data_IF_717121120693
#
_entry.id   IF_717121120693
#
_cell.length_a   1.000
_cell.length_b   1.000
_cell.length_c   1.000
_cell.angle_alpha   90.00
_cell.angle_beta   90.00
_cell.angle_gamma   90.00
#
_symmetry.space_group_name_H-M   'P 1'
#
loop_
_entity.id
_entity.type
_entity.pdbx_description
1 polymer ?
#
# COMPACT_ATOMS: atom_id res chain seq x y z
N UNK A 1 18.67 10.44 -3.72
CA UNK A 1 19.03 9.24 -2.81
C UNK A 1 19.63 10.54 -1.59
N UNK A 2 18.89 9.91 -0.56
CA UNK A 2 19.91 10.66 1.07
C UNK A 2 21.12 10.66 1.19
N UNK A 3 21.88 11.14 1.30
CA UNK A 3 23.33 10.91 2.62
C UNK A 3 23.25 11.43 3.45
N UNK A 4 24.14 11.02 4.58
CA UNK A 4 24.27 11.28 5.85
C UNK A 4 24.93 12.67 6.01
N UNK A 5 25.66 13.06 5.17
CA UNK A 5 26.21 14.29 4.79
C UNK A 5 24.76 15.60 4.41
N UNK A 6 23.84 15.48 3.65
CA UNK A 6 22.88 16.25 3.39
C UNK A 6 21.74 16.07 4.33
N UNK A 7 21.61 15.36 4.98
CA UNK A 7 20.47 14.93 6.33
C UNK A 7 21.48 16.23 7.35
N UNK A 8 22.86 15.56 7.53
CA UNK A 8 23.30 16.45 8.53
C UNK A 8 23.14 18.03 8.27
N UNK A 9 23.19 18.77 7.07
CA UNK A 9 23.46 19.83 6.61
C UNK A 9 22.34 20.26 6.83
N UNK A 10 20.85 19.54 6.49
CA UNK A 10 19.63 19.76 6.58
C UNK A 10 18.88 19.96 8.61
N UNK A 11 19.31 19.28 9.13
CA UNK A 11 18.92 19.71 10.54
C UNK A 11 20.00 20.67 10.90
N UNK A 12 21.45 20.57 10.84
CA UNK A 12 22.10 21.67 11.08
C UNK A 12 21.77 23.20 10.74
N UNK A 13 21.03 23.49 9.51
CA UNK A 13 21.01 24.41 8.90
C UNK A 13 19.64 24.78 9.81
N UNK A 14 19.00 23.81 9.71
CA UNK A 14 16.92 24.10 10.86
C UNK A 14 17.65 24.92 11.73
N UNK A 15 18.54 24.19 12.80
CA UNK A 15 19.24 24.51 14.22
C UNK A 15 18.22 24.37 15.13
N UNK A 16 16.81 24.23 15.28
CA UNK A 16 15.96 23.79 16.06
C UNK A 16 14.56 22.99 15.47
N UNK A 17 14.01 22.49 16.37
CA UNK A 17 12.96 21.56 16.09
C UNK A 17 12.14 22.36 17.09
N UNK A 18 10.57 22.90 16.48
CA UNK A 18 9.87 23.20 17.04
C UNK A 18 8.85 22.49 18.12
N UNK A 19 8.76 21.96 19.80
CA UNK A 19 8.76 21.26 20.31
C UNK A 19 7.56 21.98 21.05
N UNK A 20 6.90 23.33 21.25
CA UNK A 20 6.44 24.17 22.52
C UNK A 20 5.02 23.44 22.17
N UNK A 21 4.49 22.56 20.88
CA UNK A 21 2.94 21.85 20.86
C UNK A 21 2.81 20.92 21.81
N UNK A 22 4.14 20.50 22.13
CA UNK A 22 4.21 19.43 23.47
C UNK A 22 3.98 20.19 24.67
N UNK A 23 3.22 19.93 25.63
CA UNK A 23 2.90 20.19 27.38
C UNK A 23 4.42 20.42 27.61
N UNK A 24 5.13 19.13 27.80
CA UNK A 24 6.54 18.51 27.90
C UNK A 24 6.83 17.79 27.42
N UNK A 25 8.34 18.19 26.64
CA UNK A 25 8.77 17.29 25.14
C UNK A 25 9.09 15.83 26.28
N UNK A 26 9.92 16.35 27.63
CA UNK A 26 10.81 15.49 28.10
C UNK A 26 10.10 13.86 28.82
N UNK A 27 8.55 14.47 28.68
CA UNK A 27 7.99 12.86 29.05
C UNK A 27 7.30 12.22 27.94
N UNK A 28 7.65 12.64 26.83
CA UNK A 28 7.63 11.63 25.40
C UNK A 28 8.81 11.18 24.76
N UNK A 29 8.51 10.16 24.36
CA UNK A 29 9.65 9.10 23.50
C UNK A 29 9.99 9.39 22.12
N UNK A 30 10.91 9.84 21.74
CA UNK A 30 11.59 10.25 20.77
C UNK A 30 11.99 9.19 20.03
N UNK A 31 11.74 8.82 18.55
CA UNK A 31 12.26 7.97 17.81
C UNK A 31 12.36 8.28 16.56
N UNK A 32 13.37 7.45 15.50
CA UNK A 32 13.84 8.11 14.09
C UNK A 32 14.50 7.30 13.75
N UNK A 33 14.06 6.55 11.98
CA UNK A 33 14.81 5.93 11.37
C UNK A 33 16.31 6.60 10.62
N UNK A 34 17.17 6.02 10.72
CA UNK A 34 18.42 6.12 9.91
C UNK A 34 18.44 5.44 8.65
N UNK A 35 19.31 6.29 7.69
CA UNK A 35 20.03 5.61 6.80
C UNK A 35 20.64 4.17 7.15
N UNK A 36 21.66 3.97 7.80
CA UNK A 36 21.70 2.78 8.48
C UNK A 36 21.06 1.84 8.51
N UNK A 37 19.78 1.92 8.83
CA UNK A 37 18.57 0.97 8.92
C UNK A 37 19.00 0.40 10.67
N UNK A 38 18.70 0.98 11.68
CA UNK A 38 16.87 0.19 12.31
C UNK A 38 16.50 1.64 12.50
N UNK A 39 15.34 1.30 13.33
CA UNK A 39 14.86 2.14 14.42
C UNK A 39 15.71 2.67 15.47
N UNK A 40 15.89 3.79 15.93
CA UNK A 40 16.49 4.16 17.02
C UNK A 40 15.78 5.32 18.13
N UNK A 41 15.60 4.44 19.06
CA UNK A 41 14.81 5.37 20.20
C UNK A 41 15.69 5.75 20.89
N UNK A 42 15.85 7.53 21.45
CA UNK A 42 16.37 8.52 22.16
C UNK A 42 16.61 7.69 23.67
N UNK A 43 17.93 7.63 23.62
CA UNK A 43 18.30 7.28 25.26
C UNK A 43 18.50 8.27 26.40
N UNK A 44 17.64 9.35 25.84
CA UNK A 44 17.73 10.12 27.01
C UNK A 44 16.26 10.93 26.81
N UNK A 45 15.59 11.94 27.87
CA UNK A 45 14.71 12.75 28.00
C UNK A 45 14.94 13.80 27.20
N UNK A 46 13.84 14.08 26.37
CA UNK A 46 14.86 15.70 25.38
C UNK A 46 13.85 16.72 25.52
N UNK A 47 14.35 17.84 26.08
CA UNK A 47 13.13 19.04 26.89
C UNK A 47 13.08 20.21 25.26
N UNK A 48 14.06 19.83 24.98
CA UNK A 48 14.03 20.57 23.27
C UNK A 48 14.48 20.52 22.59
N UNK A 49 14.25 21.10 20.80
CA UNK A 49 14.80 20.87 19.73
C UNK A 49 16.35 20.58 19.54
N UNK A 50 16.74 21.45 20.40
CA UNK A 50 18.07 21.58 19.37
C UNK A 50 19.10 20.35 20.57
N UNK A 51 17.68 20.19 21.50
CA UNK A 51 18.65 18.40 21.95
C UNK A 51 18.32 17.22 21.49
N UNK A 52 16.87 17.56 20.80
CA UNK A 52 16.66 16.82 20.06
C UNK A 52 17.56 16.24 18.27
N UNK A 53 17.92 17.15 17.94
CA UNK A 53 19.12 17.46 16.55
C UNK A 53 20.24 17.29 17.24
N UNK A 54 21.13 16.90 18.33
CA UNK A 54 22.29 16.71 18.79
C UNK A 54 22.07 15.43 19.25
N UNK A 55 20.60 14.94 19.31
CA UNK A 55 20.95 13.61 19.76
C UNK A 55 20.84 12.52 17.96
N UNK A 56 20.51 13.21 17.34
CA UNK A 56 20.42 12.76 15.58
C UNK A 56 22.24 12.70 15.70
N UNK A 57 23.16 12.83 16.33
CA UNK A 57 24.37 13.24 15.72
C UNK A 57 25.02 11.50 15.94
N UNK A 58 25.64 10.86 14.37
CA UNK A 58 25.97 9.99 13.86
C UNK A 58 25.17 8.80 13.12
N UNK A 59 23.90 9.12 13.44
CA UNK A 59 22.76 8.29 12.89
C UNK A 59 21.24 9.41 12.39
N UNK A 60 21.93 10.17 11.32
CA UNK A 60 20.79 11.36 10.70
C UNK A 60 19.22 11.03 10.40
N UNK A 61 18.76 11.56 11.01
CA UNK A 61 16.78 10.86 10.44
C UNK A 61 16.99 10.99 9.41
N UNK A 62 16.00 10.04 8.37
CA UNK A 62 14.75 10.65 7.61
C UNK A 62 13.60 10.85 7.81
N UNK A 63 12.90 9.79 8.98
CA UNK A 63 11.77 10.19 9.72
C UNK A 63 12.29 10.31 10.77
N UNK A 64 11.46 11.21 11.72
CA UNK A 64 11.19 11.48 13.04
C UNK A 64 10.34 11.18 13.83
N UNK A 65 10.13 10.41 14.70
CA UNK A 65 9.01 10.21 15.91
C UNK A 65 8.77 10.96 17.16
N UNK A 66 7.22 10.83 17.28
CA UNK A 66 6.95 11.11 19.21
C UNK A 66 6.10 10.34 19.29
N UNK A 67 6.01 10.15 21.03
CA UNK A 67 4.98 9.30 21.66
C UNK A 67 3.36 9.80 21.86
N UNK A 68 2.27 9.84 21.58
CA UNK A 68 1.42 10.62 21.50
C UNK A 68 1.08 10.56 22.90
N UNK A 69 1.58 9.33 23.42
CA UNK A 69 1.36 9.30 25.66
C UNK A 69 2.52 9.88 25.70
N UNK A 70 2.26 11.32 26.66
CA UNK A 70 3.23 11.27 27.72
C UNK A 70 3.52 10.09 28.90
N UNK A 71 5.21 10.30 29.34
CA UNK A 71 5.24 9.08 30.75
C UNK A 71 6.02 9.72 31.48
N UNK A 72 5.75 9.02 33.04
CA UNK A 72 7.12 9.10 34.17
C UNK A 72 8.52 9.04 33.53
N UNK A 73 8.21 7.88 32.90
CA UNK A 73 9.77 7.58 32.24
C UNK A 73 9.79 7.09 30.99
N UNK A 74 9.76 8.35 29.68
CA UNK A 74 9.71 7.68 28.55
C UNK A 74 10.77 6.67 27.69
N UNK A 75 12.17 6.81 28.60
CA UNK A 75 13.56 6.37 27.61
C UNK A 75 13.15 5.27 27.30
N UNK A 76 12.65 4.41 28.47
CA UNK A 76 12.90 2.77 28.40
C UNK A 76 11.73 2.32 28.66
N UNK A 77 10.34 2.60 27.98
CA UNK A 77 9.36 2.23 27.90
C UNK A 77 9.39 0.43 27.85
N UNK A 78 8.37 -0.23 29.04
CA UNK A 78 8.47 -1.65 28.13
C UNK A 78 7.53 -1.75 27.65
N UNK A 79 7.69 -2.98 26.60
CA UNK A 79 6.53 -3.27 25.57
C UNK A 79 5.22 -4.34 26.28
N UNK A 80 4.38 -3.90 25.39
CA UNK A 80 3.28 -4.28 26.21
C UNK A 80 3.22 -5.98 26.80
N UNK A 81 3.93 -6.44 26.11
CA UNK A 81 3.96 -8.35 26.85
C UNK A 81 4.92 -8.12 27.94
N UNK A 82 5.80 -7.17 28.41
CA UNK A 82 7.26 -7.48 29.16
C UNK A 82 6.45 -7.45 30.60
N UNK A 83 6.18 -8.49 31.02
CA UNK A 83 6.07 -8.70 32.22
C UNK A 83 6.94 -8.64 33.41
N UNK A 84 7.79 -8.36 32.88
CA UNK A 84 9.37 -8.49 34.15
C UNK A 84 9.75 -6.93 34.63
N UNK A 85 9.04 -6.23 33.87
CA UNK A 85 9.39 -4.72 34.36
C UNK A 85 8.35 -4.28 34.95
N UNK A 86 8.32 -2.90 35.41
CA UNK A 86 7.15 -2.57 36.00
C UNK A 86 6.35 -1.68 34.97
N UNK A 87 5.10 -1.94 35.04
CA UNK A 87 4.51 -0.96 34.22
C UNK A 87 4.43 0.48 34.26
N UNK A 88 4.61 0.76 32.91
CA UNK A 88 4.88 2.22 32.99
C UNK A 88 3.84 3.77 33.35
N UNK A 89 3.99 4.34 34.28
CA UNK A 89 2.92 5.71 34.11
C UNK A 89 2.72 6.42 33.48
N UNK A 90 1.30 6.26 32.57
CA UNK A 90 0.95 7.26 32.00
C UNK A 90 0.57 8.43 32.36
N UNK A 91 0.67 9.40 32.16
CA UNK A 91 0.87 10.94 32.54
C UNK A 91 -0.42 11.13 31.59
N UNK A 92 -0.42 11.14 30.64
CA UNK A 92 -1.28 11.80 29.56
C UNK A 92 -1.21 11.25 27.70
N UNK A 93 -2.34 11.29 27.32
CA UNK A 93 -2.50 11.18 25.88
C UNK A 93 -3.23 11.84 24.87
N UNK A 94 -2.24 12.45 24.48
CA UNK A 94 -2.43 13.13 22.90
C UNK A 94 -4.00 12.44 22.04
N UNK A 95 -5.07 12.96 21.29
CA UNK A 95 -6.19 12.42 20.91
C UNK A 95 -5.74 12.76 19.31
N UNK A 96 -5.64 11.61 18.74
CA UNK A 96 -4.73 11.70 17.38
C UNK A 96 -5.27 11.33 16.40
N UNK A 97 -6.10 11.69 15.16
CA UNK A 97 -6.71 11.30 14.20
C UNK A 97 -5.55 11.42 12.87
N UNK A 98 -5.22 10.25 11.89
CA UNK A 98 -4.99 9.54 11.19
C UNK A 98 -5.86 9.87 9.79
N UNK A 99 -6.04 10.44 9.33
CA UNK A 99 -6.03 11.01 7.82
C UNK A 99 -5.34 10.41 6.61
N UNK A 100 -5.56 9.63 6.06
CA UNK A 100 -4.13 9.36 5.13
C UNK A 100 -5.21 8.44 3.96
N UNK A 101 -5.41 9.12 3.29
CA UNK A 101 -5.68 8.70 1.34
C UNK A 101 -4.29 8.54 -0.12
N UNK A 102 -5.07 7.37 -0.25
CA UNK A 102 -3.54 6.62 -0.93
C UNK A 102 -4.29 6.82 -2.74
N UNK A 103 -3.17 6.66 -3.66
CA UNK A 103 -2.07 6.92 -3.11
C UNK A 103 -1.44 8.28 -3.46
N UNK A 104 -0.23 8.50 -3.05
CA UNK A 104 0.13 10.05 -2.61
C UNK A 104 0.25 10.78 -4.14
N UNK A 105 -0.07 11.83 -4.35
CA UNK A 105 -0.82 12.89 -5.36
C UNK A 105 -1.53 13.60 -5.03
N UNK A 106 -1.83 15.04 -5.93
CA UNK A 106 -2.72 16.40 -5.50
C UNK A 106 -4.38 15.97 -5.17
N UNK A 107 -4.91 15.20 -6.35
CA UNK A 107 -6.24 14.86 -5.95
C UNK A 107 -6.43 13.78 -5.07
N UNK A 108 -5.63 13.16 -4.44
CA UNK A 108 -5.93 12.14 -3.13
C UNK A 108 -5.55 13.18 -1.83
N UNK A 109 -4.40 14.44 -1.82
CA UNK A 109 -4.49 14.74 -0.70
C UNK A 109 -5.57 15.96 -0.53
N UNK A 110 -6.13 16.39 -1.72
CA UNK A 110 -7.07 17.37 -1.40
C UNK A 110 -8.28 16.49 -0.82
N UNK A 111 -8.63 15.53 -1.75
CA UNK A 111 -9.64 13.84 -1.04
C UNK A 111 -9.18 14.07 0.85
N UNK A 112 -7.95 14.39 1.26
CA UNK A 112 -7.88 13.76 2.59
C UNK A 112 -8.13 15.10 3.20
N UNK A 113 -7.70 16.29 2.34
CA UNK A 113 -7.74 17.67 3.64
C UNK A 113 -9.00 17.65 4.10
N UNK A 114 -10.08 17.71 2.31
CA UNK A 114 -11.44 17.81 2.69
C UNK A 114 -12.29 16.83 3.75
N UNK A 115 -11.59 15.31 3.89
CA UNK A 115 -11.57 14.96 5.09
C UNK A 115 -11.64 14.94 6.61
N UNK A 116 -9.83 15.52 6.05
CA UNK A 116 -9.60 16.09 7.41
C UNK A 116 -10.55 17.38 8.24
N UNK A 117 -10.99 18.23 6.92
CA UNK A 117 -11.75 19.76 8.07
C UNK A 117 -12.64 19.01 7.99
N UNK A 118 -13.79 17.88 7.44
CA UNK A 118 -14.93 17.33 8.23
C UNK A 118 -14.86 16.39 9.50
N UNK A 119 -13.80 15.90 9.84
CA UNK A 119 -13.33 15.54 11.02
C UNK A 119 -13.52 16.48 12.17
N UNK A 120 -12.32 17.42 11.95
CA UNK A 120 -12.00 19.08 12.37
C UNK A 120 -13.40 19.47 13.41
N UNK A 121 -14.91 19.58 12.55
CA UNK A 121 -15.84 20.38 12.46
C UNK A 121 -16.68 19.61 13.07
N UNK A 122 -16.64 18.09 13.10
CA UNK A 122 -17.21 17.15 13.75
C UNK A 122 -16.55 16.98 14.95
N UNK A 123 -15.62 17.16 15.45
CA UNK A 123 -14.90 16.95 16.71
C UNK A 123 -15.30 18.46 17.17
N UNK A 124 -15.33 19.69 16.42
CA UNK A 124 -15.80 20.65 17.31
C UNK A 124 -17.50 20.86 17.40
N UNK A 125 -18.04 20.46 17.06
CA UNK A 125 -19.81 20.31 17.36
C UNK A 125 -19.94 19.17 18.08
N UNK A 126 -19.11 18.20 18.18
CA UNK A 126 -19.87 16.50 19.19
C UNK A 126 -18.86 16.41 20.27
N UNK A 127 -17.74 16.99 20.64
CA UNK A 127 -16.91 16.55 21.39
C UNK A 127 -16.56 17.84 21.86
N UNK A 128 -15.59 17.99 23.48
CA UNK A 128 -14.81 18.91 24.23
C UNK A 128 -13.25 18.88 23.88
N UNK A 129 -13.04 18.15 22.99
CA UNK A 129 -11.67 18.30 22.70
C UNK A 129 -11.21 19.48 22.01
N UNK A 130 -10.17 19.50 22.34
CA UNK A 130 -9.34 20.96 22.29
C UNK A 130 -7.80 20.69 21.22
N UNK A 131 -8.34 20.63 19.84
CA UNK A 131 -7.44 20.60 19.04
C UNK A 131 -6.43 21.61 18.85
N UNK A 132 -5.31 21.21 19.07
CA UNK A 132 -4.19 21.68 19.20
C UNK A 132 -3.03 22.30 17.38
N UNK A 133 -3.29 21.60 16.84
CA UNK A 133 -3.05 21.43 15.61
C UNK A 133 -3.57 20.64 14.54
N UNK A 134 -3.37 20.69 13.14
CA UNK A 134 -3.58 19.65 12.03
C UNK A 134 -2.01 19.84 11.27
N UNK A 135 -1.71 18.62 11.00
CA UNK A 135 -0.70 18.33 10.45
C UNK A 135 -0.27 18.32 9.23
N UNK A 136 -0.05 18.15 8.22
CA UNK A 136 0.37 17.84 7.40
C UNK A 136 1.61 16.82 7.24
N UNK A 137 1.35 15.52 6.52
CA UNK A 137 2.19 14.68 7.40
C UNK A 137 3.77 14.15 6.68
N UNK A 138 3.77 14.90 5.54
CA UNK A 138 4.68 15.41 4.33
C UNK A 138 4.44 14.08 3.57
N UNK A 139 3.30 13.34 3.34
CA UNK A 139 3.15 12.30 2.39
C UNK A 139 1.69 12.48 1.86
N UNK A 140 0.64 11.69 2.47
CA UNK A 140 -0.75 11.40 1.67
C UNK A 140 -1.74 11.38 2.79
N UNK A 141 -1.57 12.51 4.15
CA UNK A 141 -2.36 12.74 4.20
C UNK A 141 -2.14 13.55 5.77
N UNK A 142 -2.98 13.87 6.56
CA UNK A 142 -2.87 14.67 7.78
C UNK A 142 -3.02 13.86 9.23
N UNK A 143 -2.78 14.65 9.90
CA UNK A 143 -2.92 14.00 11.50
C UNK A 143 -3.85 15.82 11.93
N UNK A 144 -4.71 15.15 12.71
CA UNK A 144 -5.42 16.15 13.79
C UNK A 144 -4.76 15.85 15.34
N UNK A 145 -4.27 16.57 15.59
CA UNK A 145 -3.58 16.23 17.13
C UNK A 145 -4.23 17.31 18.11
N UNK A 146 -5.26 16.52 19.18
CA UNK A 146 -6.00 17.39 19.96
C UNK A 146 -5.53 17.08 21.82
N UNK A 147 -6.68 17.56 22.31
CA UNK A 147 -6.27 17.27 24.17
C UNK A 147 -7.94 17.23 24.61
N UNK A 148 -7.45 15.90 25.48
CA UNK A 148 -8.65 15.84 25.63
C UNK A 148 -8.60 17.12 27.66
N UNK A 149 -9.39 17.68 27.32
CA UNK A 149 -9.09 18.70 28.82
C UNK A 149 -9.74 17.67 29.81
N UNK A 150 -10.90 16.88 29.98
CA UNK A 150 -10.98 16.16 30.85
C UNK A 150 -9.75 15.20 31.32
N UNK A 151 -9.40 15.84 32.72
CA UNK A 151 -8.23 14.91 33.46
C UNK A 151 -8.98 13.30 33.94
N UNK A 152 -10.21 13.46 34.38
CA UNK A 152 -10.77 12.21 35.22
C UNK A 152 -10.14 11.33 34.75
N UNK A 153 -10.13 10.83 34.00
CA UNK A 153 -9.04 9.47 33.39
C UNK A 153 -7.54 8.99 34.03
N UNK A 154 -6.89 10.34 34.02
CA UNK A 154 -5.70 10.17 34.58
C UNK A 154 -5.47 9.94 35.89
N UNK A 155 -6.76 10.22 37.03
CA UNK A 155 -6.89 10.46 38.19
C UNK A 155 -6.99 8.76 38.73
N UNK A 156 -7.39 7.59 38.04
CA UNK A 156 -6.99 6.55 38.48
C UNK A 156 -5.54 5.93 38.74
N UNK A 157 -5.60 5.52 40.19
CA UNK A 157 -3.91 5.04 41.00
C UNK A 157 -3.28 3.93 40.04
N UNK A 158 -4.09 2.88 39.69
CA UNK A 158 -3.80 1.73 39.10
C UNK A 158 -3.20 2.00 37.67
N UNK A 159 -2.13 2.36 37.26
CA UNK A 159 -1.51 2.11 35.99
C UNK A 159 -1.98 1.50 34.92
N UNK A 160 -1.98 0.19 34.93
CA UNK A 160 -2.88 -1.09 34.11
C UNK A 160 -3.72 -0.53 34.14
N UNK A 161 -4.83 -0.71 34.89
CA UNK A 161 -6.20 0.06 34.81
C UNK A 161 -6.73 1.63 34.10
N UNK A 162 -5.54 2.50 34.59
CA UNK A 162 -5.87 3.78 34.11
C UNK A 162 -5.04 3.81 32.33
N UNK A 163 -4.76 3.03 31.66
CA UNK A 163 -4.11 2.72 30.35
C UNK A 163 -5.15 2.14 29.82
N UNK A 164 -6.06 1.00 30.37
CA UNK A 164 -6.74 0.61 29.44
C UNK A 164 -7.97 1.23 29.86
N UNK A 165 -8.33 2.14 30.99
CA UNK A 165 -9.91 3.02 30.67
C UNK A 165 -9.25 4.23 29.60
N UNK A 166 -8.18 4.77 29.18
CA UNK A 166 -7.56 5.79 28.61
C UNK A 166 -7.62 4.98 27.03
N UNK A 167 -7.53 3.53 27.14
CA UNK A 167 -7.73 3.40 25.28
C UNK A 167 -9.42 3.25 25.31
N UNK A 168 -10.10 2.40 26.70
CA UNK A 168 -11.64 2.10 25.55
C UNK A 168 -12.15 3.76 25.90
N UNK A 169 -11.79 4.55 26.54
CA UNK A 169 -12.40 6.14 25.87
C UNK A 169 -12.35 6.03 24.53
N UNK A 170 -10.62 6.24 24.07
CA UNK A 170 -10.31 6.70 22.81
C UNK A 170 -10.98 5.77 21.73
N UNK A 171 -11.10 4.55 21.81
CA UNK A 171 -11.84 3.31 21.16
C UNK A 171 -13.72 3.66 20.55
N UNK A 172 -13.95 4.25 21.47
CA UNK A 172 -15.42 4.49 21.91
C UNK A 172 -15.47 5.93 20.72
N UNK A 173 -14.49 6.88 21.39
CA UNK A 173 -14.19 8.04 20.40
C UNK A 173 -13.98 7.82 18.89
N UNK A 174 -13.07 7.02 18.69
CA UNK A 174 -13.16 6.51 16.93
C UNK A 174 -13.93 5.84 16.44
N UNK A 175 -15.03 4.93 17.23
CA UNK A 175 -16.01 4.26 16.96
C UNK A 175 -16.98 5.22 16.47
N UNK A 176 -17.29 6.58 17.32
CA UNK A 176 -18.54 7.50 16.87
C UNK A 176 -17.55 8.11 15.25
N UNK A 177 -16.69 8.65 15.74
CA UNK A 177 -16.29 8.99 14.19
C UNK A 177 -16.19 8.22 12.89
N UNK A 178 -15.70 6.90 13.22
CA UNK A 178 -15.95 5.95 12.11
C UNK A 178 -17.62 5.80 11.86
N UNK A 179 -18.31 5.67 12.43
CA UNK A 179 -19.64 5.95 12.30
C UNK A 179 -20.11 6.93 11.89
N UNK A 180 -19.68 8.14 12.30
CA UNK A 180 -20.27 9.68 11.26
C UNK A 180 -19.80 9.49 9.56
N UNK A 181 -18.78 8.32 8.92
CA UNK A 181 -18.54 8.17 7.72
C UNK A 181 -17.21 8.70 7.81
N UNK A 182 -16.32 8.91 8.87
CA UNK A 182 -15.19 9.15 8.53
C UNK A 182 -13.47 8.47 8.00
N UNK A 183 -12.59 8.86 7.04
CA UNK A 183 -12.08 7.64 6.85
C UNK A 183 -10.29 8.10 7.47
N UNK A 184 -10.76 8.13 8.82
CA UNK A 184 -9.55 7.92 9.94
C UNK A 184 -9.04 6.40 10.34
N UNK A 185 -7.91 6.54 10.08
CA UNK A 185 -7.16 4.72 10.60
C UNK A 185 -7.58 4.44 12.24
N UNK A 186 -8.47 3.16 12.11
CA UNK A 186 -8.76 2.40 13.17
C UNK A 186 -7.99 2.40 14.06
N UNK A 187 -6.80 1.82 14.31
CA UNK A 187 -5.65 2.13 14.74
C UNK A 187 -4.78 2.88 15.85
N UNK A 188 -4.98 3.45 15.47
CA UNK A 188 -4.43 5.15 15.91
C UNK A 188 -4.46 5.87 17.08
N UNK A 189 -6.13 6.22 17.09
CA UNK A 189 -6.38 6.79 17.91
C UNK A 189 -6.72 6.08 19.42
N UNK A 190 -6.56 4.94 19.32
CA UNK A 190 -6.66 3.98 20.86
C UNK A 190 -5.07 3.68 20.93
N UNK A 191 -4.48 3.59 20.17
CA UNK A 191 -3.16 3.29 20.80
C UNK A 191 -1.89 4.67 21.51
N UNK A 192 -2.53 3.60 22.95
CA UNK A 192 -1.72 4.22 23.66
C UNK A 192 -0.05 4.41 23.98
N UNK A 193 0.48 3.31 22.50
CA UNK A 193 1.72 3.65 22.31
C UNK A 193 2.30 4.10 21.27
N UNK A 194 1.28 4.50 20.35
CA UNK A 194 1.43 5.06 18.92
C UNK A 194 2.24 6.27 19.05
N UNK A 195 3.12 6.30 17.91
CA UNK A 195 4.37 7.18 17.73
C UNK A 195 3.67 8.56 16.49
N UNK A 196 3.54 9.56 16.78
CA UNK A 196 3.09 10.26 15.31
C UNK A 196 4.72 11.36 14.66
N UNK A 197 4.33 11.76 13.69
CA UNK A 197 6.02 12.23 13.04
C UNK A 197 5.54 13.45 13.78
N UNK A 198 7.23 13.96 14.17
CA UNK A 198 7.34 15.03 14.58
C UNK A 198 7.39 16.38 13.90
N UNK A 199 6.16 17.50 13.95
CA UNK A 199 6.28 18.70 13.23
C UNK A 199 7.47 19.34 12.63
N UNK A 200 7.96 19.60 11.52
CA UNK A 200 9.38 20.22 11.91
C UNK A 200 10.19 19.12 10.66
N UNK A 201 10.07 17.93 10.81
CA UNK A 201 10.76 17.08 10.10
C UNK A 201 10.73 16.41 9.12
N UNK A 202 11.59 15.87 8.06
CA UNK A 202 11.24 15.56 7.02
C UNK A 202 10.76 14.38 7.07
N UNK A 203 9.48 13.37 5.72
CA UNK A 203 9.38 12.32 5.42
C UNK A 203 10.46 11.84 4.58
N UNK A 204 10.58 10.92 4.96
CA UNK A 204 12.10 10.06 4.30
C UNK A 204 11.75 9.40 3.14
N UNK A 205 10.12 9.12 2.23
CA UNK A 205 9.97 8.97 1.28
C UNK A 205 10.22 9.73 0.36
N UNK A 206 9.78 11.07 0.91
CA UNK A 206 9.38 11.91 -0.09
C UNK A 206 9.85 13.63 -0.01
N UNK A 207 10.52 13.27 1.01
CA UNK A 207 11.19 14.83 1.07
C UNK A 207 10.87 15.39 1.69
N UNK A 208 9.46 15.66 1.43
CA UNK A 208 8.65 17.08 2.47
C UNK A 208 8.78 17.01 3.73
N UNK A 209 8.78 18.16 4.06
CA UNK A 209 8.16 18.18 5.68
C UNK A 209 6.83 17.84 6.17
N UNK A 210 6.85 17.52 7.57
CA UNK A 210 5.91 17.33 8.32
C UNK A 210 5.74 18.86 8.86
N UNK A 211 4.18 19.15 8.79
CA UNK A 211 4.54 20.58 8.69
C UNK A 211 2.43 20.89 9.66
N UNK A 212 2.90 21.82 10.40
CA UNK A 212 1.58 22.31 11.11
C UNK A 212 0.59 23.24 10.18
N UNK A 213 -0.34 23.22 9.83
CA UNK A 213 -1.03 23.76 8.75
C UNK A 213 -1.43 25.56 9.65
N UNK A 214 -1.42 25.97 8.98
CA UNK A 214 -1.80 27.49 9.12
C UNK A 214 -3.19 27.20 9.16
N UNK A 215 -3.71 28.53 10.15
CA UNK A 215 -5.66 28.62 10.15
C UNK A 215 -6.17 28.56 8.73
N UNK A 216 -5.81 29.08 8.14
CA UNK A 216 -6.92 29.18 6.32
C UNK A 216 -6.38 27.95 5.78
N UNK A 217 -5.43 27.84 5.75
CA UNK A 217 -4.76 26.49 4.47
C UNK A 217 -5.41 24.98 4.75
N UNK A 218 -6.52 24.94 5.70
CA UNK A 218 -7.45 23.96 5.49
C UNK A 218 -8.82 24.05 4.65
N UNK A 219 -8.87 25.25 4.82
CA UNK A 219 -10.05 25.93 4.16
C UNK A 219 -9.60 26.09 2.80
N UNK A 220 -8.17 26.11 2.35
CA UNK A 220 -8.22 26.58 0.61
C UNK A 220 -8.09 24.71 -0.05
N UNK A 221 -7.70 24.64 -1.42
CA UNK A 221 -7.51 23.28 -1.71
C UNK A 221 -6.16 23.27 -1.64
N UNK A 222 -5.49 22.00 -1.55
CA UNK A 222 -4.70 22.21 -1.68
C UNK A 222 -2.92 22.21 -2.42
N UNK A 223 -3.78 22.96 -3.89
CA UNK A 223 -2.77 23.91 -5.04
C UNK A 223 -2.44 25.19 -4.37
N UNK A 224 -3.15 25.56 -3.57
CA UNK A 224 -2.95 26.88 -2.90
C UNK A 224 -1.95 27.18 -2.35
N UNK A 225 -2.11 26.06 -1.19
CA UNK A 225 -0.79 26.08 -0.08
C UNK A 225 0.39 24.91 -0.16
N UNK A 226 0.67 24.08 -0.99
CA UNK A 226 1.02 23.19 -1.33
C UNK A 226 2.57 23.06 -1.20
N UNK A 227 2.67 24.05 -2.33
CA UNK A 227 4.25 24.83 -2.35
C UNK A 227 4.73 25.52 -0.97
N UNK A 228 4.40 25.96 -0.35
CA UNK A 228 4.60 26.75 0.78
C UNK A 228 5.17 25.84 1.70
N UNK A 229 5.04 24.55 1.94
CA UNK A 229 5.69 23.27 2.61
C UNK A 229 6.96 23.48 2.32
N UNK A 230 7.67 23.63 3.39
CA UNK A 230 9.36 23.36 3.03
C UNK A 230 9.54 22.08 3.14
N UNK A 231 10.39 21.91 2.13
CA UNK A 231 10.91 20.42 1.70
C UNK A 231 12.23 20.57 1.10
N UNK A 232 13.18 19.27 1.49
CA UNK A 232 14.65 18.98 1.16
C UNK A 232 14.79 19.63 -0.03
N UNK A 233 15.68 19.85 -0.91
CA UNK A 233 16.05 19.98 -2.87
C UNK A 233 15.44 18.87 -3.34
N UNK A 234 15.74 17.71 -3.03
CA UNK A 234 15.57 16.40 -3.12
C UNK A 234 14.44 15.75 -2.98
N UNK A 235 13.41 16.26 -2.49
CA UNK A 235 12.23 15.86 -2.57
C UNK A 235 11.78 15.63 -3.71
N UNK A 236 10.95 14.25 -3.96
CA UNK A 236 9.84 14.11 -4.96
C UNK A 236 8.76 15.38 -5.63
N UNK A 237 8.45 15.40 -6.59
CA UNK A 237 7.44 16.52 -6.97
C UNK A 237 5.90 15.35 -6.79
N UNK A 238 5.03 16.38 -6.51
CA UNK A 238 3.78 15.57 -5.72
C UNK A 238 3.23 15.08 -7.41
N UNK A 239 2.92 13.93 -7.77
CA UNK A 239 1.94 13.93 -8.89
C UNK A 239 0.52 14.33 -9.03
N UNK A 240 0.17 15.22 -9.78
CA UNK A 240 -1.39 15.51 -9.68
C UNK A 240 -2.00 14.75 -9.34
N UNK A 241 -2.11 13.51 -10.57
CA UNK A 241 -3.23 12.21 -10.17
C UNK A 241 -2.65 10.90 -9.54
N UNK A 242 -3.32 9.82 -9.11
CA UNK A 242 -2.42 9.12 -8.87
C UNK A 242 -1.97 8.42 -9.69
N UNK A 243 -0.76 7.88 -9.67
CA UNK A 243 0.29 7.14 -10.54
C UNK A 243 -0.88 6.59 -11.01
N UNK A 244 -0.26 5.61 -12.02
CA UNK A 244 -0.79 4.34 -12.59
C UNK A 244 -0.39 3.43 -11.73
N UNK A 245 -0.63 3.12 -10.69
CA UNK A 245 0.53 2.50 -9.68
C UNK A 245 0.30 0.92 -9.26
N UNK A 246 0.91 0.12 -10.18
CA UNK A 246 1.19 -1.23 -9.78
C UNK A 246 1.87 -1.36 -8.99
N UNK A 247 1.39 -2.71 -7.91
CA UNK A 247 2.32 -3.06 -7.39
C UNK A 247 4.08 -3.36 -7.29
N UNK A 248 4.64 -2.98 -6.75
CA UNK A 248 6.11 -3.20 -7.03
C UNK A 248 6.42 -4.78 -7.10
N UNK A 249 6.17 -5.65 -8.33
CA UNK A 249 6.68 -6.98 -8.56
C UNK A 249 8.24 -7.22 -8.25
N UNK A 250 8.77 -7.87 -7.43
CA UNK A 250 9.80 -8.57 -6.76
C UNK A 250 9.76 -9.77 -8.49
N UNK A 251 10.28 -9.32 -9.41
CA UNK A 251 10.55 -10.50 -10.91
C UNK A 251 11.50 -11.45 -10.37
N UNK A 252 11.55 -12.52 -10.32
CA UNK A 252 12.13 -13.92 -10.04
C UNK A 252 13.84 -13.28 -10.92
N UNK A 253 14.85 -13.15 -10.54
CA UNK A 253 15.81 -13.39 -10.96
C UNK A 253 16.14 -14.48 -11.23
N UNK A 254 15.55 -14.44 -13.10
CA UNK A 254 16.00 -15.74 -14.11
C UNK A 254 17.30 -15.86 -14.33
N UNK A 255 17.40 -17.08 -14.25
CA UNK A 255 18.79 -17.54 -14.53
C UNK A 255 18.73 -17.48 -16.05
N UNK A 256 19.71 -16.90 -16.85
CA UNK A 256 19.70 -16.61 -17.95
C UNK A 256 20.68 -18.21 -17.83
N UNK A 257 20.67 -19.39 -17.57
CA UNK A 257 21.42 -20.36 -18.38
C UNK A 257 21.17 -19.87 -20.03
N UNK A 258 22.42 -19.79 -20.76
CA UNK A 258 22.16 -19.55 -21.75
C UNK A 258 21.62 -20.96 -22.16
N UNK A 259 20.31 -20.46 -22.75
CA UNK A 259 19.38 -20.72 -23.75
C UNK A 259 20.47 -20.72 -24.77
N UNK A 260 21.66 -21.10 -25.18
CA UNK A 260 22.01 -20.77 -26.62
C UNK A 260 20.97 -20.80 -27.16
N UNK A 261 21.66 -20.25 -28.59
CA UNK A 261 20.64 -20.06 -30.15
C UNK A 261 20.21 -21.70 -30.49
N UNK A 262 19.25 -22.48 -29.89
CA UNK A 262 18.94 -23.29 -30.41
C UNK A 262 17.66 -22.42 -30.80
N UNK A 263 18.42 -22.49 -32.39
CA UNK A 263 17.05 -22.02 -33.80
C UNK A 263 15.74 -22.85 -33.36
N UNK A 264 15.32 -21.72 -33.47
CA UNK A 264 13.32 -21.70 -33.11
C UNK A 264 13.15 -22.85 -34.14
N UNK A 265 13.86 -23.85 -34.83
CA UNK A 265 13.49 -24.83 -35.60
C UNK A 265 12.91 -26.14 -35.19
N UNK A 266 11.97 -26.73 -34.97
CA UNK A 266 11.53 -27.68 -35.18
C UNK A 266 11.75 -29.21 -34.50
N UNK A 267 12.21 -28.64 -33.06
CA UNK A 267 12.00 -29.66 -32.14
C UNK A 267 10.90 -30.32 -31.57
N UNK A 268 9.89 -31.31 -31.85
CA UNK A 268 9.26 -31.64 -31.06
C UNK A 268 9.19 -31.49 -29.62
N UNK A 269 7.91 -31.34 -29.39
CA UNK A 269 8.36 -30.56 -27.69
C UNK A 269 6.49 -31.16 -26.88
N UNK A 270 6.70 -31.67 -25.47
CA UNK A 270 5.25 -31.81 -25.03
C UNK A 270 4.95 -30.75 -23.66
N UNK A 271 3.89 -30.24 -24.22
CA UNK A 271 3.50 -29.21 -22.81
C UNK A 271 2.39 -29.58 -22.54
N UNK A 272 1.83 -28.59 -21.45
CA UNK A 272 0.26 -28.85 -20.83
C UNK A 272 -0.28 -27.73 -21.07
N UNK A 273 -1.67 -27.54 -21.85
CA UNK A 273 -2.47 -26.75 -22.02
C UNK A 273 -3.85 -26.66 -21.49
N UNK A 274 -4.26 -25.18 -21.09
CA UNK A 274 -5.61 -25.11 -20.99
C UNK A 274 -6.87 -24.57 -21.30
N UNK A 275 -7.74 -24.80 -21.27
CA UNK A 275 -8.90 -23.79 -22.05
C UNK A 275 -9.20 -22.95 -21.45
N UNK A 276 -10.07 -21.66 -22.52
CA UNK A 276 -9.84 -20.58 -21.66
C UNK A 276 -11.48 -20.80 -21.62
N UNK A 277 -12.61 -21.85 -22.18
CA UNK A 277 -13.78 -22.01 -21.81
C UNK A 277 -14.28 -22.56 -20.32
N UNK A 278 -15.04 -21.85 -20.09
CA UNK A 278 -15.81 -21.92 -18.62
C UNK A 278 -16.66 -23.16 -18.61
N UNK A 279 -16.03 -24.08 -18.37
CA UNK A 279 -16.77 -25.72 -18.04
C UNK A 279 -17.93 -25.66 -17.56
N UNK A 280 -19.23 -26.04 -18.12
CA UNK A 280 -20.39 -26.02 -17.58
C UNK A 280 -21.07 -24.92 -18.10
N UNK A 281 -20.46 -23.67 -18.91
CA UNK A 281 -21.19 -22.78 -19.73
C UNK A 281 -21.23 -22.88 -20.85
N UNK A 282 -22.19 -22.53 -21.12
CA UNK A 282 -22.67 -22.12 -22.81
C UNK A 282 -21.38 -21.33 -23.80
N UNK A 283 -21.77 -20.35 -23.23
CA UNK A 283 -20.96 -19.28 -24.08
C UNK A 283 -19.89 -18.39 -23.38
N UNK A 284 -19.16 -18.60 -21.95
CA UNK A 284 -18.78 -18.02 -21.34
C UNK A 284 -17.18 -18.38 -21.41
N UNK A 285 -15.74 -17.09 -20.89
CA UNK A 285 -14.36 -17.57 -21.34
C UNK A 285 -13.96 -16.93 -20.03
N UNK A 286 -12.51 -17.33 -19.79
CA UNK A 286 -11.92 -16.45 -19.36
C UNK A 286 -10.60 -16.08 -20.20
N UNK A 287 -9.75 -15.39 -19.43
CA UNK A 287 -8.51 -14.92 -20.49
C UNK A 287 -7.34 -15.94 -19.70
N UNK A 288 -6.84 -16.22 -20.89
CA UNK A 288 -5.64 -17.40 -20.74
C UNK A 288 -4.97 -16.47 -21.92
N UNK A 289 -3.63 -15.70 -21.67
CA UNK A 289 -3.34 -15.63 -22.97
C UNK A 289 -1.78 -14.86 -22.55
N UNK A 290 -0.79 -16.13 -23.90
CA UNK A 290 0.94 -14.57 -23.45
C UNK A 290 0.89 -13.73 -23.66
N UNK A 291 1.57 -12.80 -23.11
CA UNK A 291 1.38 -11.17 -23.92
C UNK A 291 2.42 -11.18 -25.19
N UNK A 292 2.11 -10.59 -25.79
CA UNK A 292 2.49 -10.17 -27.21
C UNK A 292 4.18 -9.82 -27.16
N UNK A 293 5.27 -9.92 -27.78
CA UNK A 293 6.91 -9.36 -27.55
C UNK A 293 6.58 -8.41 -27.86
N UNK A 294 6.34 -7.69 -29.35
CA UNK A 294 5.81 -6.81 -29.88
C UNK A 294 5.60 -5.55 -28.20
N UNK A 295 5.00 -5.72 -27.28
CA UNK A 295 4.98 -5.23 -25.97
C UNK A 295 6.06 -4.87 -25.32
N UNK A 296 7.05 -5.21 -25.89
CA UNK A 296 8.31 -4.73 -24.93
C UNK A 296 8.85 -6.31 -24.21
N UNK A 297 9.64 -5.53 -23.22
CA UNK A 297 9.90 -5.87 -21.83
C UNK A 297 9.11 -6.66 -21.35
N UNK A 298 8.82 -7.65 -20.12
CA UNK A 298 7.73 -8.29 -19.56
C UNK A 298 7.50 -7.34 -18.87
N UNK A 299 8.14 -6.67 -17.95
CA UNK A 299 7.60 -5.67 -17.19
C UNK A 299 6.64 -4.94 -17.66
N UNK A 300 6.84 -3.85 -19.06
CA UNK A 300 5.81 -3.32 -20.11
C UNK A 300 5.09 -3.82 -20.95
N UNK A 301 5.08 -5.55 -20.51
CA UNK A 301 3.60 -5.61 -21.42
C UNK A 301 2.88 -6.23 -19.94
N UNK A 302 3.32 -6.16 -18.97
CA UNK A 302 2.06 -6.38 -18.05
C UNK A 302 1.97 -5.36 -17.44
N UNK A 303 2.46 -4.09 -17.25
CA UNK A 303 1.90 -3.16 -17.75
C UNK A 303 0.95 -2.52 -18.84
N UNK A 304 0.63 -2.64 -19.63
CA UNK A 304 0.27 -2.40 -20.60
C UNK A 304 -1.32 -3.45 -20.38
N UNK A 305 -0.95 -4.99 -20.40
CA UNK A 305 -2.09 -5.73 -19.86
C UNK A 305 -2.98 -5.37 -18.80
N UNK A 306 -2.01 -5.24 -17.74
CA UNK A 306 -2.87 -4.34 -16.81
C UNK A 306 -4.11 -3.12 -17.18
N UNK A 307 -3.44 -1.95 -18.12
CA UNK A 307 -4.12 -0.74 -18.20
C UNK A 307 -5.45 -1.44 -19.35
N UNK A 308 -4.88 -2.48 -20.05
CA UNK A 308 -5.95 -2.90 -21.08
C UNK A 308 -7.28 -3.37 -20.16
N UNK A 309 -6.88 -4.27 -19.22
CA UNK A 309 -7.91 -5.31 -18.52
C UNK A 309 -8.52 -3.95 -17.84
N UNK A 310 -7.87 -3.28 -16.66
CA UNK A 310 -8.51 -2.21 -16.47
C UNK A 310 -9.63 -1.38 -16.75
N UNK A 311 -9.13 -0.78 -18.08
CA UNK A 311 -10.47 -0.75 -18.82
C UNK A 311 -11.26 -1.28 -19.54
N UNK A 312 -11.34 -2.62 -19.30
CA UNK A 312 -12.55 -3.00 -19.41
C UNK A 312 -13.13 -3.74 -18.23
N UNK A 313 -12.93 -3.13 -17.05
CA UNK A 313 -13.71 -3.18 -15.84
C UNK A 313 -13.53 -4.84 -15.61
N UNK A 314 -12.22 -5.44 -15.62
CA UNK A 314 -12.13 -6.93 -15.94
C UNK A 314 -11.06 -7.33 -14.95
N UNK A 315 -10.86 -7.65 -13.74
CA UNK A 315 -9.81 -8.38 -13.11
C UNK A 315 -10.34 -9.10 -11.93
N UNK A 316 -9.47 -9.63 -11.08
CA UNK A 316 -8.10 -9.68 -11.10
C UNK A 316 -7.10 -10.03 -12.10
N UNK A 317 -6.06 -10.39 -12.60
CA UNK A 317 -5.21 -10.96 -13.39
C UNK A 317 -3.94 -11.48 -12.82
N UNK A 318 -3.81 -12.75 -12.62
CA UNK A 318 -2.62 -13.28 -12.50
C UNK A 318 -1.43 -13.29 -13.74
N UNK A 319 -0.13 -13.04 -13.29
CA UNK A 319 0.83 -13.22 -14.12
C UNK A 319 1.53 -14.04 -13.77
N UNK A 320 1.71 -14.95 -14.76
CA UNK A 320 2.99 -15.71 -14.74
C UNK A 320 4.17 -15.73 -15.65
N UNK A 321 5.17 -15.98 -15.56
CA UNK A 321 6.32 -16.01 -16.16
C UNK A 321 7.33 -17.21 -16.64
N UNK A 322 7.70 -17.51 -17.83
CA UNK A 322 8.64 -18.48 -18.84
C UNK A 322 10.10 -18.25 -18.84
N UNK A 323 10.00 -17.00 -18.12
CA UNK A 323 11.29 -16.04 -18.07
C UNK A 323 11.91 -15.35 -19.43
N UNK A 324 10.88 -15.23 -20.25
CA UNK A 324 10.89 -14.61 -21.89
C UNK A 324 9.94 -14.02 -21.96
N UNK A 325 8.22 -14.55 -21.54
CA UNK A 325 7.02 -13.66 -21.65
C UNK A 325 5.91 -13.96 -20.68
N UNK A 326 5.52 -12.92 -20.57
CA UNK A 326 4.61 -13.28 -19.14
C UNK A 326 3.22 -13.93 -19.66
N UNK A 327 2.67 -14.91 -19.64
CA UNK A 327 0.79 -15.28 -19.30
C UNK A 327 0.63 -14.77 -18.20
N UNK A 328 -0.60 -13.97 -18.83
CA UNK A 328 -1.97 -13.37 -18.18
C UNK A 328 -2.99 -14.22 -17.91
N UNK A 329 -3.31 -14.38 -16.95
CA UNK A 329 -4.75 -15.32 -16.80
C UNK A 329 -5.84 -14.59 -15.60
N UNK A 330 -6.94 -14.06 -16.18
CA UNK A 330 -8.05 -13.32 -15.66
C UNK A 330 -9.50 -14.66 -15.22
N UNK A 331 -9.43 -14.80 -14.48
CA UNK A 331 -10.15 -16.01 -14.02
C UNK A 331 -11.85 -15.44 -13.69
N UNK A 332 -12.40 -14.64 -14.86
CA UNK A 332 -13.71 -14.12 -14.77
C UNK A 332 -14.51 -14.89 -16.07
N UNK A 333 -15.58 -15.52 -15.56
CA UNK A 333 -16.83 -16.00 -16.68
C UNK A 333 -17.34 -15.34 -17.45
N UNK A 334 -16.61 -14.67 -18.26
CA UNK A 334 -17.29 -13.22 -19.56
C UNK A 334 -17.68 -14.15 -20.41
N UNK A 335 -19.19 -12.84 -21.16
CA UNK A 335 -19.59 -13.50 -21.88
C UNK A 335 -18.89 -13.41 -23.52
N UNK A 336 -18.99 -14.41 -23.99
CA UNK A 336 -17.87 -14.36 -25.38
C UNK A 336 -18.06 -13.16 -26.24
N UNK A 337 -19.26 -12.69 -26.35
CA UNK A 337 -19.56 -11.82 -27.53
C UNK A 337 -18.97 -10.29 -26.92
N UNK A 338 -19.53 -9.76 -25.50
CA UNK A 338 -18.46 -9.38 -24.82
C UNK A 338 -17.14 -9.17 -24.66
N UNK A 339 -16.28 -9.97 -24.75
CA UNK A 339 -15.12 -10.26 -24.83
C UNK A 339 -14.52 -10.25 -26.08
N UNK A 340 -14.81 -10.60 -27.16
CA UNK A 340 -14.47 -10.17 -28.39
C UNK A 340 -14.87 -8.72 -28.83
N UNK A 341 -16.41 -8.08 -28.17
CA UNK A 341 -16.31 -6.46 -28.06
C UNK A 341 -14.85 -5.59 -28.02
N UNK A 342 -14.15 -6.03 -26.77
CA UNK A 342 -13.26 -5.93 -25.98
C UNK A 342 -11.90 -5.58 -26.60
N UNK A 343 -11.74 -7.07 -27.49
CA UNK A 343 -10.50 -7.53 -27.34
C UNK A 343 -10.02 -6.43 -28.77
N UNK A 344 -10.82 -6.50 -29.56
CA UNK A 344 -10.67 -5.42 -30.87
C UNK A 344 -9.98 -4.09 -30.48
N UNK A 345 -8.67 -4.39 -31.11
CA UNK A 345 -7.95 -3.23 -31.05
C UNK A 345 -7.03 -3.64 -29.22
N UNK A 346 -7.38 -4.11 -28.78
CA UNK A 346 -6.04 -4.45 -27.68
C UNK A 346 -4.83 -4.96 -28.34
N UNK A 347 -4.87 -5.72 -29.00
CA UNK A 347 -3.56 -6.08 -29.85
C UNK A 347 -3.24 -7.70 -28.70
N UNK A 348 -4.29 -8.25 -28.83
CA UNK A 348 -3.81 -9.56 -28.24
C UNK A 348 -4.88 -10.64 -29.28
N UNK A 349 -4.85 -10.26 -30.85
CA UNK A 349 -5.10 -10.99 -32.22
C UNK A 349 -5.16 -12.53 -32.13
N UNK A 350 -3.97 -12.83 -31.73
CA UNK A 350 -4.25 -14.52 -31.70
C UNK A 350 -5.24 -15.08 -30.47
N UNK A 351 -5.14 -14.26 -29.63
CA UNK A 351 -6.56 -14.99 -28.56
C UNK A 351 -7.82 -14.35 -29.15
N UNK A 352 -7.83 -13.27 -29.70
CA UNK A 352 -9.20 -12.59 -31.08
C UNK A 352 -9.57 -14.19 -31.56
N UNK A 353 -8.70 -13.98 -32.61
CA UNK A 353 -8.51 -14.63 -33.49
C UNK A 353 -9.09 -16.94 -32.97
N UNK A 354 -8.43 -17.03 -31.97
CA UNK A 354 -8.93 -18.23 -31.76
C UNK A 354 -10.60 -18.25 -30.83
N UNK A 355 -10.74 -17.30 -29.99
CA UNK A 355 -12.18 -16.74 -29.55
C UNK A 355 -13.36 -16.95 -30.91
N UNK A 356 -12.65 -16.60 -32.18
CA UNK A 356 -13.50 -16.11 -32.87
C UNK A 356 -13.98 -17.92 -33.45
N UNK A 357 -12.57 -18.72 -33.64
CA UNK A 357 -12.73 -19.77 -34.63
C UNK A 357 -13.33 -20.85 -34.15
N UNK A 358 -12.63 -20.86 -32.33
CA UNK A 358 -12.54 -21.76 -32.00
C UNK A 358 -13.29 -22.03 -30.98
N UNK A 359 -14.09 -21.02 -30.55
CA UNK A 359 -14.85 -20.56 -29.49
C UNK A 359 -14.58 -20.57 -27.74
N UNK A 360 -12.98 -21.38 -28.18
CA UNK A 360 -11.61 -20.63 -26.49
C UNK A 360 -10.75 -21.24 -27.38
N UNK A 361 -9.43 -20.36 -26.48
CA UNK A 361 -8.24 -20.73 -26.87
C UNK A 361 -7.57 -22.03 -25.88
N UNK A 362 -6.60 -22.77 -26.44
CA UNK A 362 -5.73 -23.55 -26.00
C UNK A 362 -4.51 -22.74 -25.82
N UNK A 363 -4.40 -22.97 -24.40
CA UNK A 363 -3.03 -22.06 -24.12
C UNK A 363 -1.79 -22.74 -23.35
N UNK A 364 -0.51 -22.87 -23.53
CA UNK A 364 0.50 -23.21 -22.41
C UNK A 364 0.40 -22.69 -21.19
N UNK A 365 0.66 -23.51 -20.58
CA UNK A 365 0.40 -23.06 -18.81
C UNK A 365 1.78 -23.95 -18.35
N UNK A 366 2.49 -24.93 -18.98
CA UNK A 366 4.05 -25.37 -18.30
C UNK A 366 5.02 -24.82 -19.13
N UNK A 367 6.53 -25.07 -19.06
CA UNK A 367 7.31 -25.30 -19.93
C UNK A 367 7.46 -26.08 -20.77
N UNK A 368 8.58 -26.52 -21.77
CA UNK A 368 8.31 -27.00 -22.69
C UNK A 368 9.27 -28.63 -22.36
N UNK A 369 8.58 -29.45 -22.26
CA UNK A 369 9.51 -30.86 -22.13
C UNK A 369 9.89 -31.09 -23.43
N UNK A 370 11.08 -31.24 -23.39
CA UNK A 370 11.90 -31.29 -24.81
C UNK A 370 13.09 -32.93 -24.31
N UNK A 371 13.24 -33.91 -25.11
CA UNK A 371 14.42 -34.82 -24.38
C UNK A 371 14.68 -35.22 -23.55
N UNK A 372 13.60 -35.37 -22.36
CA UNK A 372 13.24 -35.70 -21.13
C UNK A 372 13.85 -34.15 -19.84
N UNK A 373 14.19 -33.46 -20.39
CA UNK A 373 14.12 -31.89 -19.80
C UNK A 373 13.35 -30.93 -19.99
N UNK A 374 12.66 -30.07 -18.74
CA UNK A 374 11.58 -29.33 -18.92
C UNK A 374 12.44 -27.70 -19.00
N UNK A 375 12.03 -27.19 -20.05
CA UNK A 375 12.64 -25.95 -20.77
C UNK A 375 11.65 -24.61 -20.29
N UNK A 376 12.21 -23.39 -20.14
CA UNK A 376 11.11 -22.41 -19.56
C UNK A 376 9.82 -22.34 -18.46
N UNK A 377 10.68 -23.20 -17.54
CA UNK A 377 8.98 -23.40 -16.77
C UNK A 377 9.02 -21.91 -16.24
N UNK A 378 6.82 -22.25 -16.21
CA UNK A 378 6.06 -21.37 -16.08
C UNK A 378 5.71 -20.65 -14.57
N UNK A 379 6.62 -19.64 -13.97
CA UNK A 379 6.76 -19.30 -12.31
C UNK A 379 5.91 -18.29 -12.08
N UNK A 380 5.08 -18.15 -11.26
CA UNK A 380 4.22 -17.41 -10.66
C UNK A 380 4.84 -15.78 -10.39
N UNK A 381 4.28 -14.69 -11.17
CA UNK A 381 5.00 -13.89 -10.45
C UNK A 381 4.28 -12.81 -9.82
N UNK A 382 2.70 -12.58 -9.62
CA UNK A 382 1.92 -11.63 -8.98
C UNK A 382 0.61 -11.91 -9.76
N UNK A 383 -0.42 -10.92 -8.57
CA UNK A 383 -1.94 -10.91 -8.91
C UNK A 383 -1.91 -9.03 -8.87
N UNK A 384 -3.01 -8.56 -9.58
CA UNK A 384 -2.79 -7.56 -10.39
C UNK A 384 -4.36 -7.39 -10.39
N UNK A 385 -4.67 -5.63 -10.57
CA UNK A 385 -6.24 -5.42 -11.19
C UNK A 385 -7.11 -5.54 -9.96
N UNK A 386 -6.76 -5.82 -8.92
CA UNK A 386 -8.24 -5.88 -7.82
C UNK A 386 -8.95 -5.45 -7.94
N UNK A 387 -8.84 -3.52 -8.04
CA UNK A 387 -9.33 -2.57 -8.03
C UNK A 387 -10.34 -3.06 -9.40
N UNK A 388 -10.01 -3.25 -10.54
CA UNK A 388 -11.04 -3.43 -11.67
C UNK A 388 -11.71 -4.69 -11.10
N UNK A 389 -11.50 -5.69 -10.24
CA UNK A 389 -11.77 -6.67 -9.57
C UNK A 389 -13.59 -6.48 -9.06
N UNK A 390 -13.48 -5.08 -8.27
CA UNK A 390 -14.50 -4.27 -7.57
C UNK A 390 -15.39 -3.93 -8.47
N UNK A 391 -15.29 -3.61 -9.89
CA UNK A 391 -15.84 -2.86 -10.79
C UNK A 391 -16.18 -3.69 -11.74
N UNK A 392 -15.84 -5.11 -11.65
CA UNK A 392 -16.43 -6.13 -13.07
C UNK A 392 -17.65 -6.82 -12.47
N UNK A 393 -18.78 -6.98 -13.12
CA UNK A 393 -20.09 -7.20 -13.11
C UNK A 393 -19.96 -8.73 -13.87
N UNK A 394 -18.91 -9.44 -14.16
CA UNK A 394 -18.75 -10.60 -14.48
C UNK A 394 -18.81 -11.83 -13.47
N UNK A 395 -19.44 -13.08 -13.18
CA UNK A 395 -19.02 -14.00 -12.44
C UNK A 395 -17.83 -14.36 -12.27
N UNK A 396 -17.36 -14.61 -11.33
CA UNK A 396 -15.33 -15.47 -10.95
C UNK A 396 -15.68 -17.03 -11.81
N UNK A 397 -14.99 -17.47 -12.67
CA UNK A 397 -14.88 -18.80 -13.39
C UNK A 397 -14.30 -19.57 -12.47
N UNK A 398 -14.70 -20.69 -11.66
CA UNK A 398 -14.34 -21.79 -10.77
C UNK A 398 -13.07 -22.87 -11.84
N UNK A 399 -12.78 -22.35 -12.63
CA UNK A 399 -11.97 -23.70 -13.16
C UNK A 399 -10.36 -23.08 -13.11
N UNK A 400 -11.11 -21.60 -13.61
CA UNK A 400 -9.57 -20.36 -13.55
C UNK A 400 -9.08 -19.93 -12.64
N UNK A 401 -10.31 -20.51 -11.30
CA UNK A 401 -9.41 -19.72 -9.76
C UNK A 401 -9.05 -20.80 -9.46
N UNK A 402 -9.76 -21.95 -9.80
CA UNK A 402 -8.61 -23.58 -8.95
C UNK A 402 -7.11 -23.36 -9.90
N UNK A 403 -7.02 -23.37 -11.66
CA UNK A 403 -5.90 -23.20 -12.02
C UNK A 403 -5.05 -22.24 -11.37
N UNK A 404 -5.58 -20.72 -10.93
CA UNK A 404 -4.58 -20.16 -10.34
C UNK A 404 -4.00 -20.28 -9.06
N UNK A 405 -4.31 -21.30 -8.49
CA UNK A 405 -4.46 -21.75 -7.01
C UNK A 405 -2.90 -22.93 -7.34
N UNK A 406 -3.38 -24.28 -8.44
CA UNK A 406 -2.62 -24.63 -8.24
C UNK A 406 -1.04 -24.18 -9.26
N UNK A 407 -1.31 -23.28 -9.67
CA UNK A 407 0.18 -22.49 -10.18
C UNK A 407 0.40 -21.32 -9.44
N UNK A 408 0.58 -21.57 -7.81
CA UNK A 408 0.89 -20.86 -7.02
C UNK A 408 0.17 -18.89 -6.79
N UNK A 409 -0.38 -18.61 -7.53
CA UNK A 409 -1.27 -17.31 -7.25
C UNK A 409 -2.58 -17.57 -7.27
N UNK A 410 -2.86 -18.06 -5.74
CA UNK A 410 -4.70 -17.55 -5.37
C UNK A 410 -5.25 -16.60 -5.48
N UNK A 411 -6.35 -16.85 -5.85
CA UNK A 411 -6.62 -14.85 -6.25
C UNK A 411 -7.54 -14.83 -5.10
N UNK A 412 -7.91 -13.55 -4.58
CA UNK A 412 -8.81 -13.25 -3.46
C UNK A 412 -9.96 -13.23 -4.06
N UNK A 413 -11.24 -13.91 -3.96
CA UNK A 413 -12.26 -13.68 -4.33
C UNK A 413 -13.06 -12.35 -3.60
N UNK A 414 -13.45 -11.56 -4.09
CA UNK A 414 -14.31 -10.65 -3.54
C UNK A 414 -15.59 -11.16 -3.72
N UNK A 415 -16.95 -10.74 -3.18
CA UNK A 415 -18.51 -10.78 -3.55
C UNK A 415 -18.83 -10.71 -4.88
N UNK A 416 -19.63 -12.02 -5.41
CA UNK A 416 -19.93 -12.40 -6.69
C UNK A 416 -20.27 -13.65 -6.83
N UNK A 417 -20.74 -14.07 -7.92
CA UNK A 417 -20.95 -15.33 -8.17
C UNK A 417 -20.10 -16.13 -8.46
N UNK A 418 -20.04 -17.26 -8.59
CA UNK A 418 -19.32 -18.51 -8.98
C UNK A 418 -19.71 -19.15 -10.34
N UNK A 419 -19.22 -19.23 -11.71
CA UNK A 419 -19.74 -20.37 -12.84
C UNK A 419 -18.95 -20.99 -13.13
N UNK A 420 -19.19 -22.00 -13.62
CA UNK A 420 -18.34 -23.26 -14.19
C UNK A 420 -17.86 -24.15 -13.34
N UNK A 421 -17.47 -25.92 -13.51
CA UNK A 421 -16.72 -26.99 -13.08
C UNK A 421 -15.33 -26.37 -12.41
N UNK A 422 -14.87 -26.76 -11.25
CA UNK A 422 -13.64 -26.77 -10.84
C UNK A 422 -12.60 -27.07 -11.58
N UNK A 423 -12.54 -27.63 -12.05
CA UNK A 423 -11.52 -28.88 -13.11
C UNK A 423 -11.31 -27.97 -14.34
N UNK A 424 -10.48 -27.05 -14.48
CA UNK A 424 -10.19 -26.41 -15.77
C UNK A 424 -9.84 -27.59 -17.26
N UNK A 425 -10.76 -27.37 -17.45
CA UNK A 425 -10.41 -28.35 -19.38
C UNK A 425 -8.88 -28.19 -19.81
N UNK A 426 -7.67 -29.24 -19.29
CA UNK A 426 -6.52 -29.59 -19.72
C UNK A 426 -6.17 -30.53 -20.82
N UNK A 427 -5.14 -30.47 -21.63
CA UNK A 427 -4.54 -31.50 -22.22
C UNK A 427 -3.12 -30.93 -22.53
N UNK A 428 -2.74 -32.31 -22.52
CA UNK A 428 -1.55 -32.81 -23.12
C UNK A 428 -1.03 -32.37 -24.58
N UNK A 429 -0.69 -32.15 -24.73
CA UNK A 429 -0.13 -31.58 -26.63
C UNK A 429 1.27 -31.70 -26.69
N UNK A 430 1.28 -32.28 -28.20
CA UNK A 430 2.89 -32.79 -28.60
C UNK A 430 3.00 -31.55 -29.90
N UNK A 431 3.78 -30.59 -29.97
CA UNK A 431 4.09 -29.52 -31.14
C UNK A 431 5.13 -29.46 -31.75
N UNK A 432 5.27 -28.96 -32.79
CA UNK A 432 6.84 -28.93 -33.24
C UNK A 432 7.35 -27.77 -33.88
#
# INVERSE_FOLDING_TARGET
MWTEENLERHYSEMGEIDLTWLSKPSQHQFRWKSLKGPWITSRRRISTGKKLIQDFSGCMPTDVYVSTSSWINPVNLPRLKDTKRPYPILLDHLVVFDIDIRPFCKTKLEQARSATQGVRDWLLENTELDIKHICFSGSKGFHIIARDPDRSLFSEPDPVRREQEVRRSRKELLERVIEAGFPVDSVVTADTRRIIRVPGTLHGATGWQCTIMQEDWLDLPVDEWIDLIPRHSSAIEIPRNPPLSMPTIKWPKFSTKDVGKHSDQGSEYTSIEVSSHVSGTKDRSAIVVWLPQKWGEMKKAVEKANGIFDSMDIGPVAFLSDGVRALAIVPRAIPRDFLLSRLSGAGLNQFEHDIRKFEHAWVRITGRMAQGEWVGEVEPLTVLGYGASERCAHPWSAPHLELCSRLGLPIREGEGEVSGSVEASMRIVVRN
#
